data_IF_847562778413
#
_entry.id   IF_847562778413
#
_cell.length_a   1.000
_cell.length_b   1.000
_cell.length_c   1.000
_cell.angle_alpha   90.00
_cell.angle_beta   90.00
_cell.angle_gamma   90.00
#
_symmetry.space_group_name_H-M   'P 1'
#
loop_
_entity.id
_entity.type
_entity.pdbx_description
1 polymer ?
#
# COMPACT_ATOMS: atom_id res chain seq x y z
N UNK A 1 -12.99 29.14 20.29
CA UNK A 1 -13.80 27.98 20.47
C UNK A 1 -12.94 26.87 19.76
N UNK A 2 -12.49 25.47 20.84
CA UNK A 2 -11.31 24.55 20.55
C UNK A 2 -12.11 24.40 19.34
N UNK A 3 -11.57 24.11 17.96
CA UNK A 3 -11.84 23.39 16.77
C UNK A 3 -11.07 21.76 16.72
N UNK A 4 -10.48 21.77 17.28
CA UNK A 4 -9.53 20.71 17.89
C UNK A 4 -10.91 19.56 17.74
N UNK A 5 -11.75 19.15 18.91
CA UNK A 5 -12.15 18.96 19.85
C UNK A 5 -13.52 18.39 18.56
N UNK A 6 -13.79 19.25 17.65
CA UNK A 6 -15.35 18.81 16.94
C UNK A 6 -14.78 17.58 15.64
N UNK A 7 -13.48 18.70 15.41
CA UNK A 7 -12.95 17.66 14.08
C UNK A 7 -12.65 16.63 14.12
N UNK A 8 -11.63 16.22 15.70
CA UNK A 8 -11.54 14.94 15.72
C UNK A 8 -12.56 14.12 16.01
N UNK A 9 -13.46 14.61 16.54
CA UNK A 9 -14.97 13.45 17.05
C UNK A 9 -15.62 13.03 15.26
N UNK A 10 -15.22 13.93 14.41
CA UNK A 10 -16.08 13.66 13.22
C UNK A 10 -15.23 12.97 12.56
N UNK A 11 -13.90 12.94 12.66
CA UNK A 11 -12.69 12.03 11.80
C UNK A 11 -12.77 11.06 12.56
N UNK A 12 -12.85 10.27 13.79
CA UNK A 12 -13.39 9.00 14.23
C UNK A 12 -14.30 8.52 14.07
N UNK A 13 -15.32 9.26 13.92
CA UNK A 13 -16.71 9.53 12.98
C UNK A 13 -16.40 7.85 11.84
N UNK A 14 -15.73 9.01 10.84
CA UNK A 14 -15.69 8.56 9.52
C UNK A 14 -14.67 7.36 9.69
N UNK A 15 -13.91 7.43 10.50
CA UNK A 15 -13.20 6.19 10.82
C UNK A 15 -14.13 4.97 11.17
N UNK A 16 -14.84 4.80 12.11
CA UNK A 16 -15.85 4.02 12.51
C UNK A 16 -16.82 3.81 10.93
N UNK A 17 -17.65 4.64 10.24
CA UNK A 17 -18.19 4.68 9.20
C UNK A 17 -17.22 3.81 8.00
N UNK A 18 -15.70 4.19 7.86
CA UNK A 18 -15.08 3.45 7.11
C UNK A 18 -14.82 1.85 7.16
N UNK A 19 -14.75 1.20 8.62
CA UNK A 19 -14.98 0.17 8.91
C UNK A 19 -16.21 -0.98 8.46
N UNK A 20 -17.23 0.07 9.05
CA UNK A 20 -18.46 -0.49 8.82
C UNK A 20 -18.67 -0.34 7.20
N UNK A 21 -18.18 0.27 6.36
CA UNK A 21 -18.25 -0.45 5.29
C UNK A 21 -19.24 0.56 4.17
N UNK A 22 -20.01 1.69 4.71
CA UNK A 22 -21.01 2.51 4.80
C UNK A 22 -20.55 3.23 3.47
N UNK A 23 -19.63 3.35 2.63
CA UNK A 23 -19.85 3.98 1.44
C UNK A 23 -19.35 2.91 0.60
N UNK A 24 -19.48 1.70 0.79
CA UNK A 24 -19.10 0.66 -0.79
C UNK A 24 -20.03 0.51 -1.66
N UNK A 25 -20.90 1.25 -1.59
CA UNK A 25 -21.98 1.36 -2.90
C UNK A 25 -21.91 2.67 -3.41
N UNK A 26 -21.32 3.56 -2.60
CA UNK A 26 -21.20 4.72 -3.85
C UNK A 26 -20.20 4.86 -5.03
N UNK A 27 -21.21 5.54 -6.15
CA UNK A 27 -20.23 5.61 -7.62
C UNK A 27 -19.17 6.27 -7.74
N UNK A 28 -19.16 7.26 -7.04
CA UNK A 28 -17.63 7.86 -6.91
C UNK A 28 -16.95 7.97 -5.81
N UNK A 29 -15.77 8.05 -5.32
CA UNK A 29 -15.33 7.66 -4.07
C UNK A 29 -15.21 8.96 -3.33
N UNK A 30 -16.13 9.39 -2.09
CA UNK A 30 -16.63 10.44 -1.23
C UNK A 30 -15.25 11.29 -0.69
N UNK A 31 -13.63 10.51 -0.37
CA UNK A 31 -12.69 11.57 -0.22
C UNK A 31 -11.78 11.63 -1.08
N UNK A 32 -12.24 11.58 -2.65
CA UNK A 32 -11.78 12.30 -3.62
C UNK A 32 -11.52 13.83 -3.62
N UNK A 33 -12.49 14.65 -3.19
CA UNK A 33 -12.77 15.61 -2.91
C UNK A 33 -11.96 16.52 -1.68
N UNK A 34 -11.40 15.71 -1.01
CA UNK A 34 -11.19 15.99 0.44
C UNK A 34 -9.78 16.49 0.16
N UNK A 35 -8.86 17.60 0.94
CA UNK A 35 -8.16 18.17 1.52
C UNK A 35 -6.77 17.23 1.76
N UNK A 36 -5.73 16.47 1.11
CA UNK A 36 -4.87 15.94 1.46
C UNK A 36 -4.45 15.52 2.80
N UNK A 37 -4.32 16.92 3.72
CA UNK A 37 -4.11 16.64 5.11
C UNK A 37 -5.47 15.57 5.60
N UNK A 38 -6.29 16.15 5.50
CA UNK A 38 -7.41 15.60 5.81
C UNK A 38 -7.32 13.94 6.03
N UNK A 39 -7.36 13.19 4.36
CA UNK A 39 -7.17 12.09 3.81
C UNK A 39 -6.11 11.75 4.57
N UNK A 40 -4.68 12.13 4.89
CA UNK A 40 -3.61 11.95 6.10
C UNK A 40 -4.18 11.34 7.04
N UNK A 41 -4.93 12.55 7.45
CA UNK A 41 -5.21 12.35 8.80
C UNK A 41 -6.42 11.24 9.16
N UNK A 42 -7.00 10.85 8.47
CA UNK A 42 -8.10 9.80 8.03
C UNK A 42 -7.01 8.51 8.18
N UNK A 43 -6.33 8.25 7.24
CA UNK A 43 -5.32 7.01 7.10
C UNK A 43 -4.15 6.63 8.30
N UNK A 44 -4.15 7.97 9.00
CA UNK A 44 -3.00 8.04 10.34
C UNK A 44 -4.02 7.54 11.37
N UNK A 45 -5.16 7.75 11.70
CA UNK A 45 -6.07 7.21 12.41
C UNK A 45 -7.05 6.31 12.63
N UNK A 46 -6.78 5.59 11.20
CA UNK A 46 -7.24 4.17 10.57
C UNK A 46 -6.16 3.15 10.97
N UNK A 47 -4.69 3.74 11.04
CA UNK A 47 -3.33 2.64 11.41
C UNK A 47 -3.60 3.22 12.98
N UNK A 48 -3.42 4.13 13.36
CA UNK A 48 -3.56 4.13 15.05
C UNK A 48 -4.29 2.82 15.69
N UNK A 49 -3.28 2.23 16.53
CA UNK A 49 -3.83 1.06 17.36
C UNK A 49 -4.35 0.81 18.13
N UNK A 50 -5.67 -0.02 18.44
CA UNK A 50 -5.29 -1.02 19.66
C UNK A 50 -5.02 -2.46 19.63
N UNK A 51 -4.12 -3.18 20.43
CA UNK A 51 -3.83 -4.27 20.14
C UNK A 51 -5.36 -5.25 19.67
N UNK A 52 -6.40 -4.88 20.17
CA UNK A 52 -6.91 -5.43 20.08
C UNK A 52 -8.09 -5.57 18.49
N UNK A 53 -8.17 -4.69 18.16
CA UNK A 53 -8.75 -4.58 16.73
C UNK A 53 -7.80 -3.74 15.53
N UNK A 54 -6.84 -4.90 15.28
CA UNK A 54 -5.89 -4.50 13.82
C UNK A 54 -6.49 -3.92 12.94
N UNK A 55 -5.93 -3.02 12.13
CA UNK A 55 -6.51 -2.30 10.90
C UNK A 55 -6.43 -3.26 9.68
N UNK A 56 -7.28 -3.65 9.23
CA UNK A 56 -8.30 -4.09 7.80
C UNK A 56 -7.93 -3.07 6.50
N UNK A 57 -6.97 -3.36 5.75
CA UNK A 57 -6.78 -3.23 4.50
C UNK A 57 -7.91 -2.70 3.84
N UNK A 58 -8.66 -3.91 3.47
CA UNK A 58 -10.35 -3.77 3.23
C UNK A 58 -11.38 -2.41 3.19
N UNK A 59 -10.98 -2.03 4.96
CA UNK A 59 -11.70 -1.31 5.04
C UNK A 59 -11.44 0.44 5.09
N UNK A 60 -9.81 0.73 4.35
CA UNK A 60 -9.66 2.19 4.28
C UNK A 60 -9.48 1.81 3.00
N UNK A 61 -9.72 1.01 1.85
CA UNK A 61 -9.63 1.20 0.52
C UNK A 61 -9.87 2.62 -0.54
N UNK A 62 -11.36 2.92 -0.30
CA UNK A 62 -11.68 4.24 -0.30
C UNK A 62 -10.75 5.24 -0.04
N UNK A 63 -10.25 5.45 1.03
CA UNK A 63 -8.77 6.30 0.97
C UNK A 63 -7.20 6.00 0.19
N UNK A 64 -7.24 4.78 0.13
CA UNK A 64 -6.14 4.42 -0.83
C UNK A 64 -6.61 4.84 -1.92
N UNK A 65 -7.72 4.64 -2.71
CA UNK A 65 -7.92 5.36 -4.00
C UNK A 65 -8.63 6.69 -4.08
N UNK A 66 -8.54 7.36 -2.96
CA UNK A 66 -8.77 8.59 -3.23
C UNK A 66 -7.85 9.44 -3.81
N UNK A 67 -6.68 9.35 -4.21
CA UNK A 67 -5.96 10.22 -5.17
C UNK A 67 -4.98 11.61 -4.40
N UNK A 68 -5.45 11.11 -3.13
CA UNK A 68 -4.89 12.30 -2.17
C UNK A 68 -3.74 12.12 -1.44
N UNK A 69 -3.55 11.04 -0.95
CA UNK A 69 -2.11 10.17 -0.47
C UNK A 69 -1.07 10.90 -1.23
N UNK A 70 -0.09 11.56 0.09
CA UNK A 70 1.59 11.84 -0.48
C UNK A 70 2.12 10.43 0.10
N UNK A 71 1.60 10.17 1.35
CA UNK A 71 2.12 8.65 1.54
C UNK A 71 1.58 7.63 1.61
N UNK A 72 1.78 6.29 1.12
CA UNK A 72 1.82 4.99 1.41
C UNK A 72 2.41 4.15 1.89
N UNK A 73 1.66 3.75 3.12
CA UNK A 73 2.29 2.84 4.05
C UNK A 73 1.47 1.61 3.91
N UNK A 74 1.67 0.76 3.62
CA UNK A 74 0.96 -0.88 3.76
C UNK A 74 1.68 -1.96 4.65
N UNK A 75 2.56 -0.94 5.17
CA UNK A 75 3.39 -2.24 6.08
C UNK A 75 2.13 -2.75 7.41
N UNK A 76 1.26 -1.91 8.15
CA UNK A 76 0.27 -2.08 9.21
C UNK A 76 -0.22 -3.13 8.70
N UNK A 77 -0.93 -3.22 7.63
CA UNK A 77 -1.73 -4.17 6.97
C UNK A 77 -1.38 -6.02 7.30
N UNK A 78 -2.03 -6.86 7.02
CA UNK A 78 -1.73 -8.33 7.22
C UNK A 78 -2.47 -8.71 5.85
N UNK A 79 -2.14 -7.91 4.63
CA UNK A 79 -2.39 -8.31 3.06
C UNK A 79 -2.36 -10.06 2.61
N UNK A 80 -1.51 -10.51 3.43
CA UNK A 80 -1.16 -11.93 2.93
C UNK A 80 -2.67 -12.61 3.53
N UNK A 81 -3.14 -12.50 4.90
CA UNK A 81 -4.18 -13.21 5.47
C UNK A 81 -5.35 -12.51 4.97
N UNK A 82 -5.17 -11.06 4.67
CA UNK A 82 -6.45 -10.53 4.05
C UNK A 82 -6.77 -11.07 2.77
N UNK A 83 -6.11 -10.83 1.99
CA UNK A 83 -6.40 -11.61 0.13
C UNK A 83 -6.16 -13.11 0.12
N UNK A 84 -6.10 -13.68 1.42
CA UNK A 84 -5.94 -15.47 1.59
C UNK A 84 -7.57 -16.04 1.65
N UNK A 85 -7.73 -15.02 3.43
CA UNK A 85 -9.10 -15.07 3.21
C UNK A 85 -10.41 -14.40 2.82
N UNK A 86 -9.79 -14.06 1.64
CA UNK A 86 -10.96 -13.27 0.99
C UNK A 86 -11.22 -14.43 -0.35
N UNK A 87 -9.94 -14.87 -0.95
CA UNK A 87 -9.87 -16.09 -1.84
C UNK A 87 -10.65 -17.08 -1.14
N UNK A 88 -10.68 -17.70 0.31
CA UNK A 88 -11.17 -19.31 0.64
C UNK A 88 -12.56 -18.33 0.60
N UNK A 89 -13.07 -17.67 0.77
CA UNK A 89 -14.57 -16.96 1.06
C UNK A 89 -15.16 -17.47 -0.47
N UNK A 90 -14.66 -17.05 -1.18
CA UNK A 90 -15.25 -17.60 -3.03
C UNK A 90 -14.80 -19.40 -3.48
N UNK A 91 -14.66 -19.68 -2.69
CA UNK A 91 -14.55 -21.68 -3.07
C UNK A 91 -13.71 -21.74 -3.55
N UNK A 92 -12.35 -20.82 -3.10
CA UNK A 92 -11.02 -21.25 -4.28
C UNK A 92 -10.51 -21.72 -2.66
N UNK A 93 -10.18 -23.37 -2.95
CA UNK A 93 -9.61 -23.72 -1.90
C UNK A 93 -8.00 -23.16 -1.90
N UNK A 94 -7.09 -23.68 -0.83
CA UNK A 94 -5.36 -23.28 -0.85
C UNK A 94 -4.94 -22.27 -1.86
N UNK A 95 -5.46 -20.81 -1.60
CA UNK A 95 -4.92 -19.81 -2.95
C UNK A 95 -3.66 -20.78 -3.54
N UNK A 96 -3.05 -20.79 -4.52
CA UNK A 96 -1.76 -21.02 -4.69
C UNK A 96 -0.96 -19.42 -5.22
N UNK A 97 0.15 -19.58 -4.38
CA UNK A 97 0.80 -18.22 -3.67
C UNK A 97 0.97 -17.61 -5.45
N UNK A 98 1.25 -17.53 -6.55
CA UNK A 98 1.02 -17.34 -7.57
C UNK A 98 -0.38 -16.56 -7.55
N UNK A 99 -1.10 -16.45 -7.36
CA UNK A 99 -2.90 -16.28 -7.74
C UNK A 99 -2.54 -15.14 -6.78
N UNK A 100 -1.76 -15.28 -5.10
CA UNK A 100 -2.29 -14.05 -4.91
C UNK A 100 -1.46 -13.18 -4.89
N UNK A 101 0.00 -13.61 -5.10
CA UNK A 101 1.04 -12.56 -5.76
C UNK A 101 0.66 -11.45 -7.29
N UNK A 102 -0.43 -12.06 -7.65
CA UNK A 102 -0.84 -11.99 -8.90
C UNK A 102 -2.13 -10.46 -8.26
N UNK A 103 -2.82 -10.84 -7.66
CA UNK A 103 -3.74 -9.65 -7.18
C UNK A 103 -3.55 -9.12 -5.92
N UNK A 104 -2.21 -9.23 -5.29
CA UNK A 104 -1.43 -8.46 -4.69
C UNK A 104 -0.62 -7.33 -5.92
N UNK A 105 -0.19 -8.30 -6.91
CA UNK A 105 0.41 -6.72 -7.63
C UNK A 105 -0.45 -5.83 -8.61
N UNK A 106 -1.60 -6.92 -8.80
CA UNK A 106 -2.70 -5.69 -9.67
C UNK A 106 -3.68 -4.91 -8.32
N UNK A 107 -3.44 -5.14 -7.42
CA UNK A 107 -3.73 -4.05 -6.10
C UNK A 107 -3.09 -3.07 -6.00
N UNK A 108 -1.92 -3.32 -5.92
CA UNK A 108 -0.57 -2.34 -5.60
C UNK A 108 -1.03 -1.36 -7.07
N UNK A 109 -1.00 -1.96 -8.08
CA UNK A 109 -1.17 -0.85 -9.20
C UNK A 109 -2.43 -0.39 -9.63
N UNK A 110 -3.48 -1.11 -8.51
CA UNK A 110 -4.52 -0.02 -8.49
C UNK A 110 -4.49 1.42 -7.45
N UNK A 111 -3.94 0.89 -6.42
CA UNK A 111 -3.70 2.10 -5.80
C UNK A 111 -2.65 2.98 -6.62
N UNK A 112 -1.51 2.97 -7.14
CA UNK A 112 -0.43 3.80 -7.36
C UNK A 112 -1.25 4.36 -8.93
N UNK A 113 -1.85 3.73 -9.66
CA UNK A 113 -2.90 4.88 -10.80
C UNK A 113 -3.92 5.41 -10.07
N UNK A 114 -4.21 5.20 -9.09
CA UNK A 114 -4.77 6.31 -8.44
C UNK A 114 -4.67 7.38 -7.83
N UNK A 115 -3.32 7.13 -6.87
CA UNK A 115 -2.66 8.34 -6.39
C UNK A 115 -0.55 9.11 -7.01
N UNK A 116 -1.25 9.46 -7.78
CA UNK A 116 -0.34 10.45 -8.57
C UNK A 116 0.93 11.18 -7.97
N UNK A 117 0.13 11.73 -6.87
CA UNK A 117 1.01 12.86 -6.16
C UNK A 117 1.31 11.95 -4.88
N UNK A 118 1.70 10.93 -5.05
CA UNK A 118 2.56 9.84 -3.87
C UNK A 118 4.53 10.67 -3.82
N UNK A 119 4.49 10.24 -3.18
CA UNK A 119 6.18 11.17 -2.48
C UNK A 119 6.73 9.75 -1.58
N UNK A 120 5.98 9.10 -1.26
CA UNK A 120 7.06 7.86 0.11
C UNK A 120 6.09 7.03 0.09
N UNK A 121 6.67 5.37 -0.83
CA UNK A 121 6.14 4.66 -0.39
C UNK A 121 6.74 3.26 0.46
N UNK A 122 5.83 2.59 1.37
CA UNK A 122 6.11 1.79 2.18
C UNK A 122 5.62 0.59 1.84
N UNK A 123 6.04 -0.79 1.49
CA UNK A 123 5.51 -1.93 1.00
C UNK A 123 6.16 -3.11 2.42
N UNK A 124 5.46 -4.18 2.43
CA UNK A 124 5.89 -5.31 2.87
C UNK A 124 6.52 -6.43 2.20
N UNK A 125 5.82 -6.50 1.08
CA UNK A 125 6.32 -7.65 -0.21
C UNK A 125 6.54 -6.38 -1.66
N UNK A 126 7.26 -6.98 -2.08
CA UNK A 126 7.86 -6.28 -3.70
C UNK A 126 6.85 -6.70 -4.34
N UNK A 127 6.57 -5.62 -5.68
CA UNK A 127 5.42 -5.87 -6.50
C UNK A 127 6.50 -5.70 -7.45
N UNK A 128 6.43 -5.89 -8.76
CA UNK A 128 6.79 -4.75 -10.16
C UNK A 128 7.37 -3.46 -9.97
N UNK A 129 7.91 -3.15 -10.36
CA UNK A 129 8.61 -1.53 -10.45
C UNK A 129 7.63 -0.87 -11.51
N UNK A 130 7.35 -1.83 -12.04
CA UNK A 130 6.27 -0.78 -13.03
C UNK A 130 4.74 0.25 -12.94
N UNK A 131 4.23 -0.68 -11.37
CA UNK A 131 3.93 0.26 -10.67
C UNK A 131 3.47 1.55 -10.67
N UNK A 132 5.22 1.72 -10.19
CA UNK A 132 5.81 3.40 -10.07
C UNK A 132 5.58 4.24 -11.02
N UNK A 133 5.82 3.93 -11.96
CA UNK A 133 6.37 4.44 -13.29
C UNK A 133 5.28 5.92 -13.52
N UNK A 134 3.96 5.99 -12.73
CA UNK A 134 3.31 7.30 -12.93
C UNK A 134 2.99 8.25 -11.66
N UNK A 135 4.52 7.79 -10.34
CA UNK A 135 4.52 8.16 -9.36
C UNK A 135 5.28 9.07 -9.29
N UNK A 136 6.01 10.09 -10.59
CA UNK A 136 6.89 11.10 -10.39
C UNK A 136 7.86 11.82 -9.85
N UNK A 137 6.55 11.91 -8.81
CA UNK A 137 7.14 12.95 -7.03
C UNK A 137 7.21 11.65 -6.02
N UNK A 138 7.95 10.67 -6.73
CA UNK A 138 7.95 9.44 -5.68
C UNK A 138 9.67 10.11 -5.23
N UNK A 139 9.66 10.23 -4.01
CA UNK A 139 11.04 10.67 -3.48
C UNK A 139 11.76 9.25 -2.29
N UNK A 140 10.69 8.42 -1.59
CA UNK A 140 11.37 7.01 -0.88
C UNK A 140 10.60 6.41 -1.33
N UNK A 141 11.02 5.26 -1.73
CA UNK A 141 10.61 3.62 -1.79
C UNK A 141 11.25 2.93 -0.70
N UNK A 142 10.72 2.24 0.04
CA UNK A 142 10.91 0.88 1.03
C UNK A 142 10.23 -0.18 0.97
N UNK A 143 10.58 -1.43 0.66
CA UNK A 143 10.52 -2.85 0.61
C UNK A 143 10.90 -3.57 1.28
N UNK A 144 10.20 -3.86 2.52
CA UNK A 144 11.01 -4.41 3.45
C UNK A 144 10.91 -6.31 3.64
N UNK A 145 10.15 -6.25 2.57
CA UNK A 145 10.24 -7.74 1.96
C UNK A 145 10.19 -8.74 3.15
N UNK A 146 9.21 -9.07 4.10
CA UNK A 146 8.58 -10.00 5.07
C UNK A 146 7.74 -10.72 5.14
N UNK A 147 7.68 -11.47 3.94
CA UNK A 147 6.31 -12.30 3.42
C UNK A 147 6.25 -13.68 4.92
N UNK A 148 4.64 -13.97 5.04
CA UNK A 148 4.44 -15.48 6.03
C UNK A 148 4.09 -16.31 5.16
N UNK A 149 3.68 -15.98 4.21
CA UNK A 149 2.47 -16.92 3.53
C UNK A 149 3.16 -16.51 2.26
N UNK A 150 3.58 -15.94 1.42
CA UNK A 150 4.51 -15.52 -0.13
C UNK A 150 5.02 -16.33 0.43
N UNK A 151 5.05 -17.63 -0.60
CA UNK A 151 7.00 -17.85 -0.85
C UNK A 151 8.19 -16.81 -0.76
N UNK A 152 8.84 -16.73 0.57
CA UNK A 152 10.60 -15.96 0.38
C UNK A 152 10.97 -16.99 -0.64
N UNK A 153 10.77 -18.27 -1.32
CA UNK A 153 11.59 -18.81 -1.90
C UNK A 153 11.07 -19.48 -3.44
N UNK A 154 9.88 -18.92 -4.17
CA UNK A 154 9.88 -18.96 -5.53
C UNK A 154 10.50 -17.57 -5.96
N UNK A 155 11.35 -16.74 -5.79
CA UNK A 155 12.52 -15.70 -6.04
C UNK A 155 13.32 -16.63 -6.04
N UNK A 156 13.93 -17.67 -5.16
CA UNK A 156 14.63 -18.34 -5.73
C UNK A 156 14.96 -19.78 -6.84
N UNK A 157 13.54 -19.78 -6.85
CA UNK A 157 12.95 -20.92 -7.93
C UNK A 157 12.83 -20.21 -9.57
N UNK A 158 12.72 -18.81 -9.54
CA UNK A 158 12.59 -18.24 -10.54
C UNK A 158 13.77 -17.42 -10.97
N UNK A 159 14.73 -16.47 -10.25
CA UNK A 159 15.64 -15.90 -9.76
C UNK A 159 17.12 -16.33 -11.01
N UNK A 160 17.10 -17.84 -11.17
CA UNK A 160 17.76 -17.89 -12.51
C UNK A 160 17.57 -17.88 -13.32
N UNK A 161 16.23 -17.55 -13.89
CA UNK A 161 16.11 -16.85 -15.13
C UNK A 161 15.27 -15.46 -14.85
N UNK A 162 14.82 -14.75 -14.29
CA UNK A 162 14.33 -13.04 -14.56
C UNK A 162 15.12 -12.45 -13.48
N UNK A 163 15.86 -11.25 -14.51
CA UNK A 163 16.54 -9.86 -13.75
C UNK A 163 15.59 -9.21 -12.84
N UNK A 164 15.40 -8.69 -12.07
CA UNK A 164 14.46 -7.47 -11.15
C UNK A 164 14.65 -6.44 -12.43
N UNK A 165 13.84 -5.96 -13.40
CA UNK A 165 13.93 -4.82 -13.85
C UNK A 165 13.46 -3.53 -13.09
N UNK A 166 14.65 -2.67 -13.26
CA UNK A 166 14.84 -1.16 -12.53
C UNK A 166 14.91 -0.75 -13.41
N UNK A 167 14.75 -0.85 -14.57
CA UNK A 167 14.76 0.43 -15.67
C UNK A 167 13.67 1.61 -15.30
N UNK A 168 12.67 0.96 -14.81
CA UNK A 168 11.83 2.02 -14.14
C UNK A 168 12.45 3.08 -13.30
N UNK A 169 12.82 2.63 -12.41
CA UNK A 169 13.67 3.52 -11.32
C UNK A 169 14.66 5.38 -11.99
N UNK A 170 15.11 4.56 -12.92
CA UNK A 170 15.88 5.59 -13.79
C UNK A 170 14.79 6.59 -14.06
N UNK A 171 13.18 6.25 -14.75
CA UNK A 171 12.44 7.36 -14.74
C UNK A 171 12.07 8.15 -13.88
N UNK A 172 12.69 7.85 -12.39
CA UNK A 172 11.62 8.49 -10.86
C UNK A 172 12.95 9.43 -11.10
N UNK A 173 13.00 10.96 -11.38
CA UNK A 173 13.60 11.77 -11.53
C UNK A 173 14.04 12.33 -9.78
N UNK A 174 12.33 12.43 -8.82
CA UNK A 174 12.56 12.91 -7.48
C UNK A 174 13.25 11.81 -6.90
N UNK A 175 13.49 10.28 -6.86
CA UNK A 175 13.51 8.97 -6.25
C UNK A 175 14.87 9.37 -5.34
N UNK A 176 15.18 9.89 -4.30
CA UNK A 176 16.01 10.32 -3.41
C UNK A 176 16.63 8.55 -2.43
N UNK A 177 15.62 7.57 -2.19
CA UNK A 177 15.86 6.61 -1.34
C UNK A 177 15.04 5.36 -2.04
N UNK A 178 16.22 4.69 -2.28
CA UNK A 178 15.75 3.34 -2.18
C UNK A 178 16.42 2.46 -1.74
N UNK A 179 14.99 1.76 -0.55
CA UNK A 179 15.40 0.51 0.32
C UNK A 179 15.39 -0.63 0.31
N UNK A 180 15.83 -1.83 -0.13
CA UNK A 180 15.32 -3.11 -0.83
C UNK A 180 16.18 -4.04 1.04
N UNK A 181 14.82 -4.03 1.30
CA UNK A 181 15.58 -5.10 2.64
C UNK A 181 15.13 -6.25 2.85
N UNK A 182 15.72 -7.17 1.90
CA UNK A 182 15.84 -8.67 1.64
C UNK A 182 16.59 -9.05 3.23
N UNK A 183 15.79 -10.29 4.03
CA UNK A 183 15.88 -11.03 5.32
C UNK A 183 17.72 -11.22 5.40
N UNK A 184 18.40 -10.65 4.32
CA UNK A 184 19.70 -10.83 4.55
C UNK A 184 21.15 -9.75 4.14
N UNK A 185 20.32 -9.11 3.11
CA UNK A 185 21.10 -8.09 3.03
C UNK A 185 20.37 -6.38 2.69
N UNK A 186 20.93 -5.00 2.56
CA UNK A 186 20.82 -3.85 3.07
C UNK A 186 21.36 -3.29 1.80
N UNK A 187 20.36 -2.97 0.44
CA UNK A 187 20.79 -2.56 -0.60
C UNK A 187 20.23 -0.84 -0.42
N UNK A 188 20.84 -0.39 0.20
CA UNK A 188 20.55 1.25 -0.12
C UNK A 188 21.52 1.83 -1.50
N UNK A 189 20.29 2.28 -1.71
CA UNK A 189 21.32 2.94 -3.14
C UNK A 189 20.43 4.50 -2.89
N UNK A 190 21.58 5.35 -2.79
CA UNK A 190 21.09 6.87 -2.76
C UNK A 190 21.64 7.39 -4.04
N UNK A 191 20.95 7.76 -4.37
CA UNK A 191 20.99 7.89 -5.97
C UNK A 191 21.80 9.16 -5.53
N UNK A 192 23.15 9.42 -6.36
CA UNK A 192 23.66 10.32 -7.23
C UNK A 192 23.61 9.85 -8.71
N UNK A 193 22.49 9.83 -9.50
CA UNK A 193 22.23 9.71 -10.76
C UNK A 193 22.46 10.19 -11.84
N UNK A 194 23.80 10.20 -12.40
CA UNK A 194 24.39 11.50 -13.38
C UNK A 194 23.48 11.90 -14.54
#
# INVERSE_FOLDING_TARGET
MSLAPLLKICLDRICSQLKEGMWKSCTTNPFSDLPTVLVEELMELTQSHDEHDPPKFFDVMLLLTSGRLTRLNLCPFDLEKELDSSLKKFGRGCSSPLVLRSLYDDMIRGIMSSNPLLEEVHLKIQSNFEVFRNCQKLRILRIYNRPKIFPVDLIGLFHANFPIDLSVLSTLTDLEVLSLLRSSYVLLISSSWY
#
